data_IF_237694639248
#
_entry.id   IF_237694639248
#
_cell.length_a   1.000
_cell.length_b   1.000
_cell.length_c   1.000
_cell.angle_alpha   90.00
_cell.angle_beta   90.00
_cell.angle_gamma   90.00
#
_symmetry.space_group_name_H-M   'P 1'
#
loop_
_entity.id
_entity.type
_entity.pdbx_description
1 polymer ?
#
# COMPACT_ATOMS: atom_id res chain seq x y z
N UNK A 1 -1.55 13.47 20.90
CA UNK A 1 -2.77 13.00 19.34
C UNK A 1 -3.94 12.55 20.11
N UNK A 2 -3.94 11.62 21.50
CA UNK A 2 -5.25 10.76 21.91
C UNK A 2 -6.40 11.80 21.38
N UNK A 3 -6.04 13.49 21.58
CA UNK A 3 -7.56 14.33 21.70
C UNK A 3 -8.24 14.50 20.75
N UNK A 4 -7.59 13.63 19.40
CA UNK A 4 -7.89 14.16 18.10
C UNK A 4 -8.66 12.94 17.19
N UNK A 5 -8.08 11.50 18.24
CA UNK A 5 -8.39 10.61 17.91
C UNK A 5 -10.10 10.22 18.03
N UNK A 6 -10.30 9.49 16.64
CA UNK A 6 -12.02 9.22 16.55
C UNK A 6 -11.98 8.01 17.79
N UNK A 7 -12.95 8.08 18.50
CA UNK A 7 -13.11 6.92 19.41
C UNK A 7 -14.85 6.66 19.71
N UNK A 8 -15.37 8.04 19.72
CA UNK A 8 -16.88 8.06 19.44
C UNK A 8 -17.55 9.36 18.73
N UNK A 9 -18.67 9.67 18.43
CA UNK A 9 -19.10 10.40 17.90
C UNK A 9 -19.27 11.69 18.28
N UNK A 10 -18.26 12.27 18.39
CA UNK A 10 -17.16 13.55 18.44
C UNK A 10 -18.64 14.66 17.61
N UNK A 11 -18.11 15.89 18.65
CA UNK A 11 -19.74 17.18 17.51
C UNK A 11 -18.57 17.26 16.47
N UNK A 12 -19.31 17.65 14.98
CA UNK A 12 -18.55 17.93 14.06
C UNK A 12 -17.84 18.95 14.12
N UNK A 13 -17.82 20.11 14.99
CA UNK A 13 -16.58 21.22 15.16
C UNK A 13 -15.05 20.74 15.78
N UNK A 14 -15.07 19.12 16.03
CA UNK A 14 -13.65 18.78 16.67
C UNK A 14 -13.07 18.04 15.14
N UNK A 15 -11.57 18.85 15.03
CA UNK A 15 -10.51 18.27 14.03
C UNK A 15 -10.61 16.45 14.40
N UNK A 16 -11.04 15.88 13.51
CA UNK A 16 -10.38 14.64 13.82
C UNK A 16 -8.90 13.92 13.13
N UNK A 17 -8.65 13.08 13.44
CA UNK A 17 -7.11 12.55 12.85
C UNK A 17 -8.03 10.53 12.99
N UNK A 18 -7.23 10.38 11.24
CA UNK A 18 -7.91 9.52 10.52
C UNK A 18 -6.64 8.37 10.55
N UNK A 19 -5.30 8.93 10.78
CA UNK A 19 -4.24 8.35 9.48
C UNK A 19 -2.75 9.15 9.64
N UNK A 20 -1.82 8.42 9.44
CA UNK A 20 -0.27 9.26 9.28
C UNK A 20 0.24 8.22 8.34
N UNK A 21 0.61 9.29 7.32
CA UNK A 21 1.34 9.11 5.58
C UNK A 21 3.18 8.92 6.32
N UNK A 22 3.84 7.95 5.85
CA UNK A 22 5.16 7.79 5.88
C UNK A 22 5.59 7.66 4.61
N UNK A 23 6.73 8.55 4.20
CA UNK A 23 7.24 8.56 3.14
C UNK A 23 8.97 8.33 3.25
N UNK A 24 9.06 7.05 3.11
CA UNK A 24 11.04 6.37 3.30
C UNK A 24 11.55 7.38 2.49
N UNK A 25 11.36 7.71 1.39
CA UNK A 25 12.22 8.08 0.40
C UNK A 25 12.81 9.41 0.95
N UNK A 26 11.98 9.84 2.01
CA UNK A 26 12.46 11.64 2.36
C UNK A 26 13.19 11.90 3.51
N UNK A 27 13.57 10.13 4.28
CA UNK A 27 14.77 9.93 5.16
C UNK A 27 13.80 9.61 6.66
N UNK A 28 12.57 8.73 6.37
CA UNK A 28 11.90 7.72 7.21
C UNK A 28 12.55 6.41 6.86
N UNK A 29 13.69 5.66 8.62
CA UNK A 29 13.65 4.25 8.17
C UNK A 29 12.40 3.94 9.16
N UNK A 30 12.17 2.65 8.25
CA UNK A 30 10.58 2.10 9.05
C UNK A 30 11.53 1.21 10.80
N UNK A 31 12.76 0.89 10.22
CA UNK A 31 13.28 -0.16 11.42
C UNK A 31 14.90 0.63 11.73
N UNK A 32 15.10 1.82 12.07
CA UNK A 32 16.34 2.23 12.47
C UNK A 32 17.61 1.39 13.54
N UNK A 33 19.04 0.86 13.02
CA UNK A 33 19.66 0.22 13.93
C UNK A 33 20.15 0.82 15.39
N UNK A 34 20.01 2.15 15.21
CA UNK A 34 20.14 3.53 16.00
C UNK A 34 18.78 3.38 17.32
N UNK A 35 19.44 2.66 18.29
CA UNK A 35 18.23 2.08 19.89
C UNK A 35 17.89 4.04 20.15
N UNK A 36 18.11 4.89 19.66
CA UNK A 36 17.29 5.90 20.25
C UNK A 36 16.45 6.81 19.51
N UNK A 37 16.88 6.67 17.51
CA UNK A 37 16.17 6.39 16.53
C UNK A 37 14.78 5.22 16.16
N UNK A 38 15.51 4.58 16.90
CA UNK A 38 14.42 3.07 16.98
C UNK A 38 13.28 3.46 18.28
N UNK A 39 13.49 3.98 19.36
CA UNK A 39 12.33 4.07 19.98
C UNK A 39 11.11 4.83 19.39
N UNK A 40 11.81 5.97 18.51
CA UNK A 40 10.99 7.03 18.25
C UNK A 40 9.69 6.30 17.05
N UNK A 41 10.23 5.31 16.33
CA UNK A 41 9.81 4.95 15.28
C UNK A 41 8.54 3.91 16.21
N UNK A 42 9.47 3.37 16.99
CA UNK A 42 8.32 2.64 17.70
C UNK A 42 7.43 2.95 18.70
N UNK A 43 7.40 3.91 19.33
CA UNK A 43 6.50 5.14 19.55
C UNK A 43 5.02 5.11 18.65
N UNK A 44 5.53 5.63 17.20
CA UNK A 44 4.46 5.62 16.28
C UNK A 44 3.69 4.30 15.98
N UNK A 45 4.18 3.26 15.85
CA UNK A 45 3.95 2.12 15.73
C UNK A 45 2.98 2.07 16.78
N UNK A 46 3.43 1.90 18.03
CA UNK A 46 2.73 1.24 19.05
C UNK A 46 1.63 2.31 19.49
N UNK A 47 1.54 3.36 19.16
CA UNK A 47 0.41 4.68 19.35
C UNK A 47 -0.47 4.12 17.93
N UNK A 48 -0.17 3.73 16.83
CA UNK A 48 -0.86 3.11 15.63
C UNK A 48 -1.58 1.65 16.32
N UNK A 49 -1.53 0.97 16.56
CA UNK A 49 -1.61 -0.27 17.00
C UNK A 49 -2.65 -0.20 17.98
N UNK A 50 -2.01 0.39 19.55
CA UNK A 50 -3.04 0.85 20.16
C UNK A 50 -4.27 1.08 19.85
N UNK A 51 -4.46 2.37 19.37
CA UNK A 51 -5.33 2.92 18.44
C UNK A 51 -6.36 2.97 17.14
N UNK A 52 -6.05 2.27 16.94
CA UNK A 52 -6.42 1.45 15.73
C UNK A 52 -6.13 2.43 14.42
N UNK A 53 -5.35 3.14 14.93
CA UNK A 53 -5.15 4.39 13.61
C UNK A 53 -3.87 3.67 12.47
N UNK A 54 -4.64 3.71 11.14
CA UNK A 54 -3.84 3.22 9.87
C UNK A 54 -2.69 4.33 9.85
N UNK A 55 -1.39 3.07 8.93
CA UNK A 55 -0.68 3.82 8.43
C UNK A 55 -0.68 3.75 7.14
N UNK A 56 -0.12 4.94 6.18
CA UNK A 56 0.10 4.47 4.74
C UNK A 56 2.12 5.06 4.48
N UNK A 57 2.35 3.87 4.13
CA UNK A 57 3.09 4.18 3.44
C UNK A 57 3.85 4.16 2.18
N UNK A 58 4.72 5.20 1.45
CA UNK A 58 4.71 5.26 0.25
C UNK A 58 5.86 4.10 -0.02
N UNK A 59 5.56 3.22 -1.21
CA UNK A 59 5.82 2.15 -1.39
C UNK A 59 6.23 1.45 -3.23
N UNK A 60 6.71 3.00 -3.66
CA UNK A 60 7.34 2.48 -5.25
C UNK A 60 8.66 2.93 -5.36
N UNK A 61 9.20 2.67 -6.79
CA UNK A 61 10.61 3.28 -6.73
C UNK A 61 10.45 4.44 -7.20
N UNK A 62 10.08 5.04 -7.15
CA UNK A 62 9.72 6.60 -7.77
C UNK A 62 9.76 7.58 -6.50
N UNK A 63 9.57 8.97 -6.94
CA UNK A 63 8.74 9.93 -5.92
C UNK A 63 9.98 10.91 -5.83
N UNK A 64 9.37 11.96 -4.80
CA UNK A 64 10.75 13.01 -4.24
C UNK A 64 11.38 11.75 -3.02
N UNK A 65 12.45 12.69 -3.34
CA UNK A 65 14.09 11.72 -2.29
C UNK A 65 14.90 12.77 -1.52
N UNK A 66 14.91 12.54 -0.27
CA UNK A 66 15.66 13.75 0.13
C UNK A 66 17.22 13.05 0.88
N UNK A 67 16.97 11.97 0.51
CA UNK A 67 18.22 10.64 1.00
C UNK A 67 18.57 10.16 -0.24
N UNK A 68 19.86 9.67 -0.25
CA UNK A 68 20.86 8.83 -1.31
C UNK A 68 19.45 7.61 -2.12
N UNK A 69 19.59 6.88 -2.65
CA UNK A 69 18.31 6.29 -4.12
C UNK A 69 18.91 5.22 -3.51
N UNK A 70 20.20 4.69 -3.00
CA UNK A 70 20.43 3.46 -2.17
C UNK A 70 19.35 3.22 -0.76
N UNK A 71 19.43 3.88 -0.07
CA UNK A 71 18.48 4.17 1.36
C UNK A 71 17.59 4.55 0.96
N UNK A 72 16.76 5.16 0.02
CA UNK A 72 15.42 5.37 -0.19
C UNK A 72 14.72 3.94 -0.43
N UNK A 73 15.48 3.46 -1.30
CA UNK A 73 14.80 2.00 -1.92
C UNK A 73 14.62 1.14 -0.72
N UNK A 74 16.09 0.97 0.09
CA UNK A 74 16.33 0.17 1.30
C UNK A 74 15.07 0.61 2.24
N UNK A 75 14.47 1.65 2.69
CA UNK A 75 13.51 1.99 3.42
C UNK A 75 12.01 1.81 2.99
N UNK A 76 11.91 1.82 1.69
CA UNK A 76 10.99 1.87 1.04
C UNK A 76 10.01 0.59 0.48
N UNK A 77 11.27 -0.02 0.35
CA UNK A 77 10.75 -1.34 0.20
C UNK A 77 10.23 -2.58 1.28
N UNK A 78 8.71 -3.53 1.12
CA UNK A 78 8.11 -3.93 1.79
C UNK A 78 8.46 -4.77 2.93
N UNK A 79 9.70 -5.11 2.80
CA UNK A 79 10.97 -5.81 3.62
C UNK A 79 11.33 -5.29 4.61
N UNK A 80 11.48 -3.84 4.54
CA UNK A 80 12.22 -3.51 5.43
C UNK A 80 10.97 -3.10 6.74
N UNK A 81 9.98 -3.28 6.16
CA UNK A 81 9.05 -3.43 7.53
C UNK A 81 8.36 -4.67 8.05
N UNK A 82 8.86 -6.31 7.34
CA UNK A 82 8.93 -7.19 8.36
C UNK A 82 9.86 -7.19 9.55
N UNK A 83 10.19 -6.61 10.32
CA UNK A 83 10.89 -6.33 11.93
C UNK A 83 9.93 -5.49 12.85
N UNK A 84 9.07 -4.71 12.09
CA UNK A 84 8.16 -3.60 12.54
C UNK A 84 6.71 -4.60 12.70
N UNK A 85 6.28 -6.02 11.46
CA UNK A 85 4.95 -6.35 11.41
C UNK A 85 5.16 -7.50 12.53
N UNK A 86 6.79 -7.84 13.03
CA UNK A 86 6.75 -9.11 13.24
C UNK A 86 6.20 -8.46 15.27
N UNK A 87 6.84 -7.09 15.55
CA UNK A 87 6.83 -6.47 16.43
C UNK A 87 5.49 -6.21 16.87
N UNK A 88 4.91 -5.57 16.35
CA UNK A 88 3.46 -4.80 16.29
C UNK A 88 2.27 -5.98 15.22
N UNK A 89 2.10 -7.49 15.17
CA UNK A 89 1.06 -7.76 13.94
C UNK A 89 0.01 -7.58 13.82
N UNK A 90 -1.03 -6.57 15.09
CA UNK A 90 -2.26 -5.79 14.99
C UNK A 90 -2.30 -4.56 13.69
N UNK A 91 -1.24 -3.80 13.94
CA UNK A 91 -0.63 -3.03 12.66
C UNK A 91 -1.41 -2.56 11.31
N UNK A 92 -2.41 -1.48 11.24
CA UNK A 92 -2.91 -1.57 10.38
C UNK A 92 -1.89 -0.63 9.20
N UNK A 93 -1.24 -1.21 8.28
CA UNK A 93 -0.94 -0.51 7.36
C UNK A 93 -0.77 -0.72 5.48
N UNK A 94 -1.06 0.12 5.09
CA UNK A 94 -1.23 0.23 3.41
C UNK A 94 0.18 1.04 2.78
N UNK A 95 0.83 -0.06 1.77
CA UNK A 95 1.52 -0.32 1.17
C UNK A 95 1.29 0.80 -0.43
N UNK A 96 1.57 1.90 -0.12
CA UNK A 96 1.09 2.61 -1.50
C UNK A 96 1.44 2.44 -2.96
N UNK A 97 0.95 2.34 -3.82
CA UNK A 97 1.64 2.08 -5.04
C UNK A 97 1.95 0.51 -5.54
N UNK A 98 1.13 -0.61 -4.32
CA UNK A 98 1.38 -1.89 -4.42
C UNK A 98 2.94 -2.40 -4.39
N UNK A 99 3.91 -1.83 -4.10
CA UNK A 99 4.96 -2.33 -4.89
C UNK A 99 5.92 -2.43 -6.04
N UNK A 100 5.07 -1.42 -6.71
CA UNK A 100 5.27 -1.19 -8.12
C UNK A 100 6.50 -0.65 -8.34
N UNK A 101 7.23 -1.58 -9.19
CA UNK A 101 8.65 -1.20 -9.50
C UNK A 101 8.67 -0.85 -11.35
N UNK A 102 8.84 0.31 -11.30
CA UNK A 102 8.99 1.12 -12.69
C UNK A 102 10.25 1.03 -13.56
N UNK A 103 11.10 0.72 -12.86
CA UNK A 103 12.55 0.89 -13.21
C UNK A 103 13.08 -0.60 -13.43
N UNK A 104 12.88 -1.40 -15.05
CA UNK A 104 13.31 -2.45 -15.55
C UNK A 104 14.70 -3.00 -15.17
N UNK A 105 15.83 -2.29 -14.58
CA UNK A 105 17.00 -2.47 -14.29
C UNK A 105 17.35 -3.90 -13.16
N UNK A 106 16.34 -3.15 -12.27
CA UNK A 106 15.76 -3.98 -10.61
C UNK A 106 15.39 -5.42 -10.86
N UNK A 107 14.77 -5.67 -11.91
CA UNK A 107 13.89 -6.76 -12.06
C UNK A 107 14.76 -8.41 -13.06
N UNK A 108 14.68 -9.18 -12.27
CA UNK A 108 15.26 -10.64 -12.64
C UNK A 108 14.74 -11.00 -14.07
N UNK A 109 15.45 -11.48 -14.55
CA UNK A 109 15.07 -11.64 -16.28
C UNK A 109 14.21 -12.74 -16.09
N UNK A 110 14.16 -13.79 -15.16
CA UNK A 110 13.07 -14.80 -14.96
C UNK A 110 11.89 -14.18 -14.20
N UNK A 111 11.70 -13.13 -13.53
CA UNK A 111 10.41 -12.71 -13.10
C UNK A 111 10.23 -11.86 -14.63
N UNK A 112 10.92 -10.87 -15.16
CA UNK A 112 10.44 -10.69 -16.79
C UNK A 112 9.92 -11.22 -17.73
N UNK A 113 10.50 -12.45 -17.85
CA UNK A 113 10.08 -13.83 -18.56
C UNK A 113 8.95 -14.21 -17.80
N UNK A 114 8.44 -14.70 -17.12
CA UNK A 114 7.37 -15.11 -16.25
C UNK A 114 6.16 -13.72 -16.18
N UNK A 115 6.35 -12.94 -16.11
CA UNK A 115 5.22 -11.87 -16.16
C UNK A 115 4.70 -12.18 -17.52
N UNK A 116 5.91 -12.21 -18.34
CA UNK A 116 5.43 -11.79 -20.13
C UNK A 116 4.48 -13.18 -20.62
N UNK A 117 5.21 -14.00 -20.05
CA UNK A 117 4.77 -15.36 -20.46
C UNK A 117 2.73 -15.41 -19.59
N UNK A 118 2.87 -15.17 -18.25
CA UNK A 118 1.30 -15.21 -17.48
C UNK A 118 0.50 -13.89 -17.39
N UNK A 119 1.07 -12.80 -17.81
CA UNK A 119 0.77 -11.50 -17.42
C UNK A 119 0.29 -11.32 -16.37
N UNK A 120 1.29 -11.69 -15.25
CA UNK A 120 0.87 -11.02 -14.21
C UNK A 120 2.28 -10.06 -13.85
N UNK A 121 2.33 -9.68 -12.67
CA UNK A 121 3.43 -8.66 -11.98
C UNK A 121 4.37 -9.35 -11.46
N UNK A 122 5.76 -8.24 -12.63
CA UNK A 122 7.15 -8.93 -12.65
C UNK A 122 7.78 -8.28 -11.42
N UNK A 123 7.14 -6.85 -10.54
CA UNK A 123 7.78 -7.00 -9.25
C UNK A 123 8.09 -7.34 -8.34
N UNK A 124 9.23 -7.89 -7.70
CA UNK A 124 9.96 -8.30 -6.55
C UNK A 124 9.10 -7.30 -5.48
N UNK A 125 9.22 -6.32 -5.19
CA UNK A 125 8.20 -5.66 -4.14
C UNK A 125 6.68 -5.82 -4.17
N UNK A 126 5.96 -6.52 -4.94
CA UNK A 126 4.73 -7.01 -5.11
C UNK A 126 4.49 -7.79 -4.50
N UNK A 127 5.26 -8.97 -4.54
CA UNK A 127 5.46 -10.33 -3.99
C UNK A 127 5.81 -10.18 -2.71
N UNK A 128 6.73 -9.32 -2.39
CA UNK A 128 6.85 -9.35 -0.89
C UNK A 128 5.82 -8.47 -0.22
N UNK A 129 5.18 -7.90 -0.87
CA UNK A 129 3.38 -7.32 -0.38
C UNK A 129 2.69 -8.35 -0.29
N UNK A 130 2.61 -8.83 -1.32
CA UNK A 130 1.87 -10.29 -1.26
C UNK A 130 1.80 -11.44 0.01
N UNK A 131 3.09 -11.03 0.17
CA UNK A 131 3.44 -12.32 1.56
C UNK A 131 2.86 -11.84 2.81
N UNK A 132 3.05 -10.69 3.04
CA UNK A 132 3.02 -9.88 4.12
C UNK A 132 1.75 -9.64 4.26
N UNK A 133 0.86 -9.56 3.22
CA UNK A 133 -0.79 -9.48 3.01
C UNK A 133 -0.99 -10.97 3.83
N UNK A 134 -0.51 -12.09 3.49
CA UNK A 134 -0.62 -13.40 4.27
C UNK A 134 -0.36 -13.65 5.19
N UNK A 135 0.96 -12.81 5.75
CA UNK A 135 1.11 -13.49 6.98
C UNK A 135 1.08 -12.44 7.89
N UNK A 136 0.09 -11.29 7.80
CA UNK A 136 -0.32 -10.11 8.72
C UNK A 136 -1.74 -9.93 8.19
N UNK A 137 -2.71 -9.80 9.31
CA UNK A 137 -4.05 -9.75 9.22
C UNK A 137 -4.50 -7.59 8.86
N UNK A 138 -3.64 -7.09 8.85
CA UNK A 138 -4.14 -5.75 8.50
C UNK A 138 -2.83 -5.20 7.82
N UNK A 139 -2.38 -5.82 6.60
CA UNK A 139 -1.56 -5.53 5.72
C UNK A 139 -2.55 -4.94 4.56
N UNK A 140 -2.01 -3.77 3.52
CA UNK A 140 -2.92 -3.55 3.12
C UNK A 140 -2.21 -2.95 1.91
N UNK A 141 -3.02 -2.78 0.35
CA UNK A 141 -2.12 -1.97 -1.05
C UNK A 141 -2.72 -0.72 -1.10
N UNK A 142 -2.35 0.15 -1.98
CA UNK A 142 -3.45 0.94 -2.56
C UNK A 142 -2.98 1.12 -4.10
N UNK A 143 -3.99 1.01 -5.26
CA UNK A 143 -3.63 1.10 -6.82
C UNK A 143 -3.13 2.74 -7.34
N UNK A 144 -3.08 3.66 -6.24
CA UNK A 144 -2.76 5.03 -6.32
C UNK A 144 -1.25 5.09 -7.32
N UNK A 145 -1.45 5.98 -7.87
CA UNK A 145 -0.12 6.36 -9.19
C UNK A 145 0.58 4.74 -9.85
N UNK A 146 0.42 3.66 -9.33
CA UNK A 146 0.59 2.24 -10.47
C UNK A 146 -1.19 1.99 -11.39
N UNK A 147 -2.06 2.44 -11.06
CA UNK A 147 -3.49 2.44 -11.56
C UNK A 147 -3.32 3.44 -12.78
N UNK A 148 -2.06 4.18 -13.11
CA UNK A 148 -2.26 5.39 -14.28
C UNK A 148 -1.76 4.05 -15.51
N UNK A 149 -1.18 2.89 -15.30
CA UNK A 149 -1.18 1.91 -16.27
C UNK A 149 -2.40 1.09 -16.09
N UNK A 150 -3.44 0.87 -17.89
CA UNK A 150 -4.67 -0.10 -17.56
C UNK A 150 -3.87 -1.43 -17.18
N UNK A 151 -2.20 -1.50 -18.11
CA UNK A 151 -1.32 -3.00 -18.06
C UNK A 151 -1.40 -3.30 -16.54
N UNK A 152 -1.56 -2.56 -15.51
CA UNK A 152 -1.38 -3.22 -13.87
C UNK A 152 -2.26 -4.14 -13.47
N UNK A 153 -4.01 -2.94 -13.52
CA UNK A 153 -4.93 -3.90 -13.05
C UNK A 153 -5.50 -5.24 -13.84
N UNK A 154 -5.09 -5.34 -15.23
CA UNK A 154 -4.96 -6.69 -15.71
C UNK A 154 -3.83 -7.69 -15.32
N UNK A 155 -2.63 -7.29 -14.96
CA UNK A 155 -1.82 -8.23 -14.14
C UNK A 155 -2.36 -8.86 -12.86
N UNK A 156 -2.86 -7.65 -12.00
CA UNK A 156 -3.15 -8.19 -10.49
C UNK A 156 -4.44 -9.11 -10.83
N UNK A 157 -5.69 -8.45 -11.77
CA UNK A 157 -6.85 -9.73 -11.83
C UNK A 157 -5.96 -11.12 -12.41
N UNK A 158 -4.83 -11.23 -13.55
CA UNK A 158 -4.29 -12.81 -13.74
C UNK A 158 -3.66 -13.55 -12.59
N UNK A 159 -2.95 -12.38 -11.80
CA UNK A 159 -2.33 -12.98 -10.11
C UNK A 159 -3.21 -13.35 -9.16
N UNK A 160 -4.62 -12.49 -9.17
CA UNK A 160 -5.37 -13.08 -8.21
C UNK A 160 -5.88 -14.39 -8.62
N UNK A 161 -6.12 -14.64 -10.32
CA UNK A 161 -6.83 -15.91 -10.50
C UNK A 161 -6.04 -16.97 -10.53
N UNK A 162 -4.86 -16.49 -10.27
CA UNK A 162 -3.10 -17.47 -10.44
C UNK A 162 -3.68 -17.82 -8.82
N UNK A 163 -3.68 -17.34 -8.48
CA UNK A 163 -3.59 -18.08 -6.79
C UNK A 163 -4.78 -19.12 -6.76
N UNK A 164 -3.80 -20.05 -6.23
CA UNK A 164 -4.68 -21.60 -5.91
C UNK A 164 -5.91 -21.54 -5.09
N UNK A 165 -5.66 -21.03 -3.82
CA UNK A 165 -6.62 -20.99 -2.70
C UNK A 165 -7.69 -19.97 -2.39
N UNK A 166 -8.89 -20.24 -2.47
CA UNK A 166 -9.99 -19.04 -2.28
C UNK A 166 -9.56 -18.23 -0.84
N UNK A 167 -8.73 -18.68 0.06
CA UNK A 167 -8.29 -17.91 1.22
C UNK A 167 -7.09 -16.64 0.94
N UNK A 168 -6.40 -16.92 0.02
CA UNK A 168 -5.47 -16.08 -0.91
C UNK A 168 -6.04 -14.40 -1.72
N UNK A 169 -6.78 -15.60 -2.69
CA UNK A 169 -7.83 -14.59 -3.53
C UNK A 169 -8.75 -13.22 -3.01
N UNK A 170 -9.05 -13.92 -1.84
CA UNK A 170 -9.58 -13.01 -0.76
C UNK A 170 -9.08 -12.26 0.10
N UNK A 171 -7.91 -12.62 0.61
CA UNK A 171 -7.00 -11.65 1.14
C UNK A 171 -6.45 -10.74 0.00
N UNK A 172 -6.10 -11.00 -0.65
CA UNK A 172 -5.99 -9.61 -1.98
C UNK A 172 -6.68 -8.85 -2.09
N UNK A 173 -7.75 -9.34 -2.24
CA UNK A 173 -9.24 -8.67 -2.97
C UNK A 173 -9.43 -7.79 -1.43
N UNK A 174 -9.57 -8.48 -0.42
CA UNK A 174 -10.03 -7.81 0.62
C UNK A 174 -9.04 -6.70 1.73
N UNK A 175 -7.97 -6.43 0.33
CA UNK A 175 -6.59 -5.77 1.28
C UNK A 175 -6.10 -4.97 -0.01
N UNK A 176 -6.95 -4.59 -1.20
CA UNK A 176 -6.35 -4.04 -2.36
C UNK A 176 -7.37 -2.64 -1.83
N UNK A 177 -6.76 -1.29 -1.76
CA UNK A 177 -7.54 0.12 -1.85
C UNK A 177 -7.68 0.87 -2.83
N UNK A 178 -8.36 1.33 -3.05
CA UNK A 178 -8.48 2.32 -4.39
C UNK A 178 -8.00 3.86 -3.98
N UNK A 179 -7.00 4.38 -4.64
CA UNK A 179 -6.38 5.80 -4.35
C UNK A 179 -6.15 6.42 -5.83
N UNK A 180 -5.87 7.79 -6.09
CA UNK A 180 -6.03 8.11 -7.37
C UNK A 180 -4.21 8.67 -7.32
N UNK A 181 -3.76 9.15 -6.39
CA UNK A 181 -2.53 9.71 -5.75
C UNK A 181 -2.57 11.36 -6.46
N UNK A 182 -4.33 12.00 -6.66
CA UNK A 182 -4.02 13.30 -7.30
C UNK A 182 -3.38 14.13 -6.30
N UNK A 183 -2.41 15.27 -6.66
CA UNK A 183 -2.77 15.45 -8.43
C UNK A 183 -1.18 14.81 -8.98
N UNK A 184 -0.19 14.16 -8.37
CA UNK A 184 0.69 13.33 -8.90
C UNK A 184 0.71 12.45 -10.27
N UNK A 185 -0.69 11.75 -9.69
CA UNK A 185 -1.21 10.91 -11.21
C UNK A 185 -0.95 12.06 -12.27
N UNK A 186 -1.51 13.07 -12.87
CA UNK A 186 -1.63 13.95 -13.81
C UNK A 186 0.02 13.93 -14.28
N UNK A 187 1.03 13.39 -14.02
CA UNK A 187 2.55 13.45 -14.59
C UNK A 187 2.29 12.38 -15.44
N UNK A 188 1.71 10.83 -15.52
CA UNK A 188 1.21 9.56 -16.35
C UNK A 188 -0.42 9.62 -16.53
N UNK A 189 -1.22 10.74 -16.66
CA UNK A 189 -2.46 10.64 -16.86
C UNK A 189 -2.59 12.18 -17.35
N UNK A 190 -3.72 12.44 -18.76
CA UNK A 190 -4.07 13.70 -18.67
C UNK A 190 -5.05 14.40 -17.89
N UNK A 191 -6.10 13.98 -17.04
CA UNK A 191 -7.27 14.48 -16.32
C UNK A 191 -7.08 13.31 -15.04
N UNK A 192 -7.93 14.03 -14.46
CA UNK A 192 -8.92 12.94 -13.32
C UNK A 192 -9.92 12.08 -13.59
N UNK A 193 -10.44 12.43 -14.87
CA UNK A 193 -11.54 11.97 -15.20
C UNK A 193 -11.01 10.67 -16.19
N UNK A 194 -9.69 10.82 -17.00
CA UNK A 194 -8.75 9.77 -16.95
C UNK A 194 -8.25 8.21 -16.66
N UNK A 195 -8.02 9.15 -15.43
CA UNK A 195 -7.66 7.93 -14.15
C UNK A 195 -8.73 7.17 -13.98
N UNK A 196 -10.06 7.54 -13.59
CA UNK A 196 -11.26 6.78 -13.14
C UNK A 196 -11.83 6.01 -14.40
N UNK A 197 -11.46 6.53 -15.63
CA UNK A 197 -11.63 5.07 -17.03
C UNK A 197 -10.79 4.69 -17.25
N UNK A 198 -9.56 4.32 -16.74
CA UNK A 198 -8.91 3.27 -16.41
C UNK A 198 -9.58 2.38 -15.58
N UNK A 199 -9.58 2.95 -13.94
CA UNK A 199 -9.95 2.03 -13.18
C UNK A 199 -11.47 1.30 -13.43
N UNK A 200 -12.26 2.32 -14.28
CA UNK A 200 -13.57 1.89 -14.41
C UNK A 200 -13.56 0.62 -15.66
N UNK A 201 -12.42 0.85 -16.43
CA UNK A 201 -12.20 -0.42 -17.79
C UNK A 201 -11.47 -1.79 -16.93
N UNK A 202 -11.02 -1.50 -16.11
CA UNK A 202 -10.43 -2.83 -15.16
C UNK A 202 -11.22 -4.17 -15.30
N UNK A 203 -10.18 -4.69 -15.30
CA UNK A 203 -11.29 -6.11 -15.30
C UNK A 203 -11.81 -6.77 -14.05
N UNK A 204 -12.17 -6.01 -13.45
CA UNK A 204 -12.49 -6.39 -12.05
C UNK A 204 -14.13 -5.53 -11.83
N UNK A 205 -15.42 -6.89 -11.72
CA UNK A 205 -16.21 -6.73 -11.77
C UNK A 205 -17.12 -5.78 -10.76
N UNK A 206 -18.39 -5.59 -10.94
CA UNK A 206 -18.97 -4.39 -9.86
C UNK A 206 -18.70 -4.70 -8.05
N UNK A 207 -18.63 -5.98 -7.63
CA UNK A 207 -18.72 -6.69 -6.44
C UNK A 207 -17.05 -6.00 -5.90
N UNK A 208 -15.97 -6.12 -6.62
CA UNK A 208 -14.46 -6.21 -6.48
C UNK A 208 -14.46 -4.60 -6.64
N UNK A 209 -14.72 -3.76 -7.78
CA UNK A 209 -14.82 -2.58 -7.78
C UNK A 209 -15.81 -1.52 -6.28
N UNK A 210 -16.83 -1.67 -5.97
CA UNK A 210 -17.44 -1.64 -4.55
C UNK A 210 -16.46 -1.94 -3.46
N UNK A 211 -15.66 -3.31 -3.40
CA UNK A 211 -15.01 -3.48 -2.42
C UNK A 211 -13.50 -2.32 -2.36
N UNK A 212 -13.12 -2.31 -3.33
CA UNK A 212 -11.86 -1.48 -3.74
C UNK A 212 -11.93 0.20 -3.20
N UNK A 213 -13.46 0.73 -3.38
CA UNK A 213 -13.26 2.26 -3.39
C UNK A 213 -14.39 2.55 -2.56
N UNK A 214 -14.90 1.67 -1.47
CA UNK A 214 -15.79 1.66 -0.82
C UNK A 214 -15.45 0.61 1.10
N UNK A 215 -16.01 -0.46 0.86
CA UNK A 215 -15.59 -1.48 2.05
C UNK A 215 -14.40 -1.75 1.89
N UNK A 216 -13.48 -2.13 1.90
CA UNK A 216 -12.06 -1.92 2.04
C UNK A 216 -11.79 -0.68 2.55
N UNK A 217 -11.60 0.04 1.93
CA UNK A 217 -11.25 1.85 2.94
C UNK A 217 -12.03 2.26 4.44
N UNK A 218 -13.23 1.97 3.94
CA UNK A 218 -14.12 1.79 5.11
C UNK A 218 -13.45 1.29 6.13
N UNK A 219 -12.67 -0.03 5.98
CA UNK A 219 -12.53 -1.55 7.13
C UNK A 219 -11.32 -0.77 7.66
N UNK A 220 -10.26 -0.32 6.37
CA UNK A 220 -8.82 0.25 6.26
C UNK A 220 -8.75 1.34 7.72
N UNK A 221 -10.25 2.44 7.19
CA UNK A 221 -9.90 3.70 8.14
C UNK A 221 -10.68 2.88 9.50
N UNK A 222 -11.16 2.18 9.91
CA UNK A 222 -11.67 1.80 10.81
C UNK A 222 -12.99 2.29 11.34
N UNK A 223 -14.27 2.62 10.08
CA UNK A 223 -15.42 2.89 9.91
C UNK A 223 -16.15 2.02 9.46
N UNK A 224 -16.35 1.18 9.01
CA UNK A 224 -17.18 -0.18 8.58
C UNK A 224 -17.40 -0.35 10.10
N UNK A 225 -18.50 -1.40 9.77
CA UNK A 225 -19.75 -2.23 11.38
C UNK A 225 -18.68 -2.97 11.68
#
# INVERSE_FOLDING_TARGET
LERFIVIDKRPEDQRRFWGIKLYPPLGYNPWPEDPDEREKVEAIYEFCSTHRIPIITHCDDQGFRGISAKEAWSYTAPSAYKPVLERHPTLTIDFAHYGWQYNQLQKSALAMISGLATGTPDSPWFHELVELMNLYPNVYGDVSFCGCDPAFYVQLANYIKSLEHDEERETVLSRTLFGSDFSVNLIKVESYVSYYRIFEKSPFGTEEIDRFVSVNPMRFLGLGD
#
